data_IF_228941331378
#
_entry.id   IF_228941331378
#
_cell.length_a   1.000
_cell.length_b   1.000
_cell.length_c   1.000
_cell.angle_alpha   90.00
_cell.angle_beta   90.00
_cell.angle_gamma   90.00
#
_symmetry.space_group_name_H-M   'P 1'
#
loop_
_entity.id
_entity.type
_entity.pdbx_description
1 polymer ?
#
# COMPACT_ATOMS: atom_id res chain seq x y z
N UNK A 1 11.21 -4.39 -3.68
CA UNK A 1 13.40 -4.40 -3.34
C UNK A 1 13.96 -3.35 -2.40
N UNK A 2 13.02 -2.08 -2.38
CA UNK A 2 13.02 -1.16 -1.08
C UNK A 2 13.18 -1.54 0.19
N UNK A 3 12.08 -2.32 0.52
CA UNK A 3 11.38 -3.33 1.67
C UNK A 3 12.58 -4.59 1.88
N UNK A 4 13.31 -5.04 1.29
CA UNK A 4 14.64 -5.61 1.24
C UNK A 4 15.56 -5.10 1.99
N UNK A 5 15.80 -3.68 2.36
CA UNK A 5 16.97 -2.77 2.88
C UNK A 5 16.81 -2.44 4.52
N UNK A 6 14.97 -2.79 4.38
CA UNK A 6 14.44 -2.18 5.53
C UNK A 6 14.08 -3.21 6.72
N UNK A 7 13.70 -4.60 6.10
CA UNK A 7 13.47 -5.84 6.86
C UNK A 7 14.10 -6.73 6.75
N UNK A 8 14.33 -7.55 7.81
CA UNK A 8 15.21 -8.83 8.13
C UNK A 8 14.72 -10.28 6.66
N UNK A 9 12.97 -10.27 6.84
CA UNK A 9 12.46 -10.92 6.28
C UNK A 9 11.08 -10.47 5.68
N UNK A 10 11.12 -11.04 4.68
CA UNK A 10 9.54 -11.51 3.30
C UNK A 10 9.37 -12.09 3.46
N UNK A 11 7.70 -11.99 4.03
CA UNK A 11 6.64 -13.43 3.32
C UNK A 11 6.06 -12.89 2.13
N UNK A 12 6.57 -13.49 1.45
CA UNK A 12 5.87 -13.37 -0.06
C UNK A 12 5.02 -14.02 -0.13
N UNK A 13 3.36 -13.70 0.02
CA UNK A 13 2.20 -14.46 -0.25
C UNK A 13 1.42 -14.02 -2.19
N UNK A 14 1.20 -15.21 -2.76
CA UNK A 14 0.67 -15.19 -4.32
C UNK A 14 -0.08 -16.47 -4.56
N UNK A 15 -0.74 -16.51 -5.80
CA UNK A 15 -1.11 -17.43 -6.43
C UNK A 15 -0.10 -18.44 -7.45
N UNK A 16 0.49 -16.90 -8.01
CA UNK A 16 1.37 -17.13 -9.29
C UNK A 16 2.86 -17.89 -8.70
N UNK A 17 3.05 -19.23 -8.64
CA UNK A 17 4.46 -19.81 -7.85
C UNK A 17 5.74 -19.45 -8.51
N UNK A 18 5.66 -19.30 -10.14
CA UNK A 18 6.63 -18.79 -10.41
C UNK A 18 6.95 -17.51 -10.47
N UNK A 19 6.15 -16.20 -10.53
CA UNK A 19 6.31 -15.12 -10.00
C UNK A 19 7.04 -15.23 -8.92
N UNK A 20 6.49 -15.81 -7.78
CA UNK A 20 6.67 -15.72 -6.54
C UNK A 20 7.90 -15.99 -6.00
N UNK A 21 8.84 -17.51 -7.05
CA UNK A 21 10.24 -17.79 -6.40
C UNK A 21 11.03 -16.98 -7.54
N UNK A 22 10.59 -16.47 -8.89
CA UNK A 22 11.09 -15.14 -9.04
C UNK A 22 11.80 -13.86 -8.04
N UNK A 23 10.24 -13.42 -7.41
CA UNK A 23 10.48 -12.56 -6.85
C UNK A 23 11.63 -12.72 -5.70
N UNK A 24 11.34 -14.14 -5.00
CA UNK A 24 11.85 -14.56 -4.02
C UNK A 24 14.04 -14.31 -3.81
N UNK A 25 13.73 -14.50 -5.31
CA UNK A 25 15.51 -14.99 -5.97
C UNK A 25 16.15 -12.80 -5.88
N UNK A 26 14.85 -12.27 -6.22
CA UNK A 26 15.23 -11.08 -6.46
C UNK A 26 15.68 -10.10 -5.20
N UNK A 27 14.92 -11.09 -4.14
CA UNK A 27 14.77 -10.03 -2.52
C UNK A 27 16.00 -11.11 -1.72
N UNK A 28 16.15 -11.95 -2.16
CA UNK A 28 17.29 -12.73 -1.44
C UNK A 28 18.53 -12.04 -1.81
N UNK A 29 18.68 -11.95 -3.18
CA UNK A 29 19.98 -11.21 -4.20
C UNK A 29 20.25 -9.80 -2.85
N UNK A 30 19.00 -9.21 -2.45
CA UNK A 30 19.55 -8.40 -1.82
C UNK A 30 19.91 -7.94 0.08
N UNK A 31 20.13 -9.74 0.29
CA UNK A 31 20.05 -9.61 1.44
C UNK A 31 19.56 -10.30 2.77
N UNK A 32 18.10 -10.11 2.10
CA UNK A 32 17.16 -10.45 2.91
C UNK A 32 16.50 -12.17 2.89
N UNK A 33 16.16 -12.38 3.69
CA UNK A 33 15.00 -13.65 4.05
C UNK A 33 13.50 -13.31 2.87
N UNK A 34 13.59 -14.27 2.35
CA UNK A 34 12.41 -14.15 1.95
C UNK A 34 11.83 -15.98 1.65
N UNK A 35 10.43 -15.43 2.49
CA UNK A 35 9.47 -17.30 2.74
C UNK A 35 8.27 -16.77 1.06
N UNK A 36 8.21 -17.82 0.50
CA UNK A 36 6.97 -17.65 0.30
C UNK A 36 6.23 -18.47 -0.23
N UNK A 37 4.68 -18.03 0.04
CA UNK A 37 3.55 -19.04 0.29
C UNK A 37 2.32 -18.54 -1.08
N UNK A 38 1.34 -19.78 -1.05
CA UNK A 38 0.09 -19.39 -1.66
C UNK A 38 -0.68 -19.52 -0.29
N UNK A 39 -0.61 -19.41 0.59
CA UNK A 39 -1.69 -20.23 1.91
C UNK A 39 -1.59 -18.41 2.67
N UNK A 40 -2.83 -17.59 3.22
CA UNK A 40 -2.38 -16.43 3.70
C UNK A 40 -2.23 -17.02 5.29
N UNK A 41 -2.45 -18.10 5.63
CA UNK A 41 -1.59 -18.05 7.08
C UNK A 41 -0.69 -17.57 7.36
N UNK A 42 0.47 -17.85 6.37
CA UNK A 42 1.99 -16.85 6.39
C UNK A 42 1.72 -15.80 7.14
N UNK A 43 0.58 -14.61 6.73
CA UNK A 43 0.45 -13.32 6.73
C UNK A 43 1.04 -13.23 8.28
N UNK A 44 0.48 -14.17 9.66
CA UNK A 44 0.59 -13.80 10.78
C UNK A 44 2.12 -14.26 11.97
N UNK A 45 2.54 -13.82 10.66
CA UNK A 45 4.05 -14.00 11.01
C UNK A 45 5.28 -12.63 10.89
N UNK A 46 4.22 -11.81 10.24
CA UNK A 46 4.42 -9.92 9.71
C UNK A 46 4.07 -9.13 10.69
N UNK A 47 4.61 -8.23 11.03
CA UNK A 47 4.31 -7.30 11.86
C UNK A 47 3.88 -6.48 10.92
N UNK A 48 4.34 -6.08 9.68
CA UNK A 48 3.70 -5.25 8.88
C UNK A 48 3.55 -6.13 7.43
N UNK A 49 1.75 -5.92 7.04
CA UNK A 49 1.35 -6.21 6.02
C UNK A 49 0.98 -5.49 4.82
N UNK A 50 1.31 -5.72 3.25
CA UNK A 50 1.49 -4.59 2.64
C UNK A 50 0.63 -5.90 1.18
N UNK A 51 -1.17 -5.14 1.82
CA UNK A 51 -2.15 -5.75 0.58
C UNK A 51 -2.09 -4.88 -0.76
N UNK A 52 -1.39 -5.83 -2.53
CA UNK A 52 -1.06 -5.44 -3.28
C UNK A 52 -2.18 -6.32 -4.23
N UNK A 53 -3.09 -6.75 -3.96
CA UNK A 53 -3.30 -7.85 -4.60
C UNK A 53 -4.75 -7.19 -5.57
N UNK A 54 -4.51 -8.16 -6.96
CA UNK A 54 -6.53 -8.39 -7.92
C UNK A 54 -7.61 -9.24 -7.24
N UNK A 55 -7.42 -9.53 -5.65
CA UNK A 55 -8.80 -10.10 -5.25
C UNK A 55 -9.66 -9.07 -5.53
N UNK A 56 -11.33 -9.80 -5.55
CA UNK A 56 -12.22 -8.92 -5.79
C UNK A 56 -13.32 -8.71 -4.80
N UNK A 57 -12.32 -9.21 -3.70
CA UNK A 57 -13.53 -9.13 -2.29
C UNK A 57 -12.28 -9.13 -0.98
N UNK A 58 -12.65 -8.53 0.11
CA UNK A 58 -11.76 -8.66 1.53
C UNK A 58 -11.21 -10.39 1.38
N UNK A 59 -10.44 -10.45 1.67
CA UNK A 59 -9.31 -11.55 1.99
C UNK A 59 -8.53 -12.28 3.32
N UNK A 60 -7.96 -10.63 4.00
CA UNK A 60 -6.87 -10.79 5.36
C UNK A 60 -8.57 -10.77 6.15
N UNK A 61 -8.67 -11.59 7.00
CA UNK A 61 -9.05 -11.75 8.17
C UNK A 61 -8.35 -11.34 9.45
N UNK A 62 -9.07 -11.89 10.99
CA UNK A 62 -8.71 -11.77 12.20
C UNK A 62 -7.82 -12.79 12.40
N UNK A 63 -7.60 -14.40 11.82
CA UNK A 63 -6.76 -15.29 12.10
C UNK A 63 -5.55 -15.64 11.29
N UNK A 64 -5.31 -14.56 10.17
CA UNK A 64 -4.22 -13.93 9.01
C UNK A 64 -3.13 -13.37 9.61
N UNK A 65 -3.56 -12.27 11.02
CA UNK A 65 -3.09 -10.68 11.40
C UNK A 65 -2.53 -11.26 12.51
N UNK A 66 -1.38 -10.76 13.18
CA UNK A 66 -0.49 -10.45 14.43
C UNK A 66 -0.93 -9.78 15.11
N UNK A 67 -1.01 -10.05 16.81
CA UNK A 67 -1.39 -9.04 17.23
C UNK A 67 -0.45 -7.76 16.95
N UNK A 68 -0.98 -6.26 17.12
CA UNK A 68 -0.27 -5.24 16.97
C UNK A 68 0.21 -4.92 15.28
N UNK A 69 -0.25 -5.73 14.40
CA UNK A 69 0.21 -5.84 12.76
C UNK A 69 -0.23 -4.61 12.33
N UNK A 70 0.85 -4.23 11.57
CA UNK A 70 -0.03 -2.94 10.65
C UNK A 70 -0.05 -3.60 8.97
N UNK A 71 -1.07 -2.76 8.62
CA UNK A 71 -1.79 -3.12 7.32
C UNK A 71 -1.29 -1.78 6.76
N UNK A 72 -1.33 -1.92 5.50
CA UNK A 72 -0.79 -0.67 4.97
C UNK A 72 -1.32 -1.62 3.03
N UNK A 73 -2.70 -1.03 3.17
CA UNK A 73 -4.15 -1.45 2.58
C UNK A 73 -4.04 -0.52 0.64
N UNK A 74 -3.37 -1.35 -0.13
CA UNK A 74 -3.26 -0.40 -1.81
C UNK A 74 -4.17 -1.05 -2.26
N UNK A 75 -4.88 -1.95 -2.12
CA UNK A 75 -5.51 -2.79 -3.39
C UNK A 75 -6.99 -2.09 -3.39
N UNK A 76 -7.69 -2.53 -4.51
CA UNK A 76 -8.84 -1.90 -4.85
C UNK A 76 -9.69 -3.07 -5.62
N UNK A 77 -10.60 -3.51 -5.18
CA UNK A 77 -11.62 -3.33 -4.14
C UNK A 77 -10.69 -3.75 -2.81
N UNK A 78 -10.89 -2.85 -1.42
CA UNK A 78 -9.80 -3.52 -0.32
C UNK A 78 -10.12 -4.29 -0.33
N UNK A 79 -8.75 -5.52 0.29
CA UNK A 79 -8.42 -6.63 1.08
C UNK A 79 -8.59 -6.48 2.41
N UNK A 80 -9.14 -6.29 3.16
CA UNK A 80 -9.63 -5.79 4.31
C UNK A 80 -10.65 -5.51 4.27
N UNK A 81 -11.29 -5.54 5.85
CA UNK A 81 -12.99 -4.93 5.61
C UNK A 81 -12.81 -4.06 7.10
N UNK A 82 -13.94 -3.03 6.53
CA UNK A 82 -14.11 -2.37 8.30
C UNK A 82 -14.51 -3.17 9.54
N UNK A 83 -15.67 -4.67 9.44
CA UNK A 83 -15.75 -5.19 10.40
C UNK A 83 -14.46 -5.89 11.19
N UNK A 84 -13.58 -6.20 10.14
CA UNK A 84 -11.96 -6.83 10.86
C UNK A 84 -11.41 -5.42 11.63
N UNK A 85 -11.36 -4.63 11.33
CA UNK A 85 -11.04 -3.16 12.20
C UNK A 85 -11.49 -3.27 13.44
N UNK A 86 -12.90 -3.11 13.42
CA UNK A 86 -13.64 -3.51 14.72
C UNK A 86 -13.65 -4.60 15.27
N UNK A 87 -13.42 -5.77 14.82
CA UNK A 87 -13.02 -6.81 15.93
C UNK A 87 -11.35 -6.59 16.52
N UNK A 88 -10.79 -6.10 15.27
CA UNK A 88 -9.19 -6.40 15.98
C UNK A 88 -9.01 -4.40 16.32
N UNK A 89 -9.12 -4.36 17.56
CA UNK A 89 -8.71 -2.83 17.67
C UNK A 89 -7.07 -2.79 17.74
N UNK A 90 -6.43 -3.49 18.48
CA UNK A 90 -5.05 -3.76 18.32
C UNK A 90 -4.17 -3.86 17.18
N UNK A 91 -5.08 -3.76 15.71
CA UNK A 91 -4.08 -3.90 14.31
C UNK A 91 -4.26 -2.13 14.01
N UNK A 92 -3.72 -1.71 12.89
CA UNK A 92 -3.34 -0.63 12.32
C UNK A 92 -3.97 -0.85 10.62
N UNK A 93 -4.95 0.08 10.15
CA UNK A 93 -5.25 -0.60 8.94
C UNK A 93 -4.94 1.10 8.36
N UNK A 94 -3.91 1.22 7.50
CA UNK A 94 -3.24 2.45 6.61
C UNK A 94 -4.17 2.39 5.34
N UNK A 95 -4.84 3.37 4.52
CA UNK A 95 -5.32 3.55 3.21
C UNK A 95 -3.54 3.84 2.49
N UNK A 96 -3.27 3.23 1.80
CA UNK A 96 -2.16 3.06 0.91
C UNK A 96 -2.63 3.72 -0.54
N UNK A 97 -1.42 4.66 -0.63
CA UNK A 97 -1.44 4.79 -2.38
C UNK A 97 -2.24 5.79 -2.54
N UNK A 98 -2.28 6.76 -1.50
CA UNK A 98 -3.36 8.20 -1.38
C UNK A 98 -2.18 9.63 -1.97
N UNK A 99 -2.54 10.33 -2.47
CA UNK A 99 -2.79 11.11 -2.71
C UNK A 99 -3.18 12.74 -2.69
N UNK A 100 -3.11 13.83 -1.91
CA UNK A 100 -3.60 14.98 -1.56
C UNK A 100 -3.78 15.59 -3.00
N UNK A 101 -4.83 16.26 -3.31
CA UNK A 101 -5.17 17.31 -4.66
C UNK A 101 -5.79 18.84 -4.12
N UNK A 102 -5.38 19.65 -4.69
CA UNK A 102 -5.71 21.61 -4.47
C UNK A 102 -7.22 21.22 -4.15
N UNK A 103 -7.13 22.11 -2.83
CA UNK A 103 -8.78 22.82 -2.12
C UNK A 103 -9.93 22.43 -3.24
N UNK A 104 -9.41 23.58 -4.41
CA UNK A 104 -10.37 23.59 -5.50
C UNK A 104 -11.05 22.42 -6.58
N UNK A 105 -10.16 21.06 -6.24
CA UNK A 105 -10.32 19.82 -6.96
C UNK A 105 -11.04 19.02 -6.02
N UNK A 106 -12.12 18.07 -6.84
CA UNK A 106 -12.61 17.28 -6.30
C UNK A 106 -13.25 15.94 -7.11
N UNK A 107 -12.94 14.99 -6.84
CA UNK A 107 -13.56 13.96 -7.55
C UNK A 107 -14.46 13.46 -7.54
N UNK A 108 -15.88 13.68 -7.05
CA UNK A 108 -17.17 13.20 -7.08
C UNK A 108 -17.34 11.79 -7.30
N UNK A 109 -16.78 11.23 -8.20
CA UNK A 109 -17.59 9.75 -8.63
C UNK A 109 -16.03 9.04 -7.58
N UNK A 110 -15.29 9.64 -7.07
CA UNK A 110 -14.20 8.71 -6.05
C UNK A 110 -15.28 8.47 -4.74
N UNK A 111 -15.35 7.22 -4.68
CA UNK A 111 -15.50 7.72 -2.83
C UNK A 111 -14.18 7.64 -1.82
N UNK A 112 -14.23 8.66 -2.15
CA UNK A 112 -12.77 9.21 -1.37
C UNK A 112 -13.30 10.72 -0.79
N UNK A 113 -12.52 10.81 0.79
CA UNK A 113 -12.80 11.76 1.18
C UNK A 113 -12.25 13.22 0.34
N UNK A 114 -13.01 14.42 0.49
CA UNK A 114 -12.47 16.21 -0.08
C UNK A 114 -10.74 16.00 0.40
N UNK A 115 -10.21 16.36 -1.11
CA UNK A 115 -8.68 16.69 -1.16
C UNK A 115 -7.80 15.39 -1.12
N UNK A 116 -8.70 14.21 -1.91
CA UNK A 116 -8.02 13.08 -2.03
C UNK A 116 -8.18 12.40 -2.96
N UNK A 117 -6.91 11.26 -3.67
CA UNK A 117 -7.19 11.06 -4.94
C UNK A 117 -6.92 9.43 -4.57
N UNK A 118 -6.12 8.64 -5.68
CA UNK A 118 -5.53 7.43 -5.83
C UNK A 118 -4.23 7.87 -6.34
N UNK A 119 -2.93 7.60 -5.97
CA UNK A 119 -1.59 7.94 -6.30
C UNK A 119 -1.90 7.55 -7.97
N UNK A 120 -2.23 6.63 -8.38
CA UNK A 120 -2.52 5.86 -10.17
C UNK A 120 -3.16 7.20 -10.54
N UNK A 121 -4.01 7.81 -9.95
CA UNK A 121 -4.81 8.96 -10.93
C UNK A 121 -4.29 10.45 -10.47
N UNK A 122 -3.47 10.37 -9.44
CA UNK A 122 -2.47 11.46 -9.73
C UNK A 122 -1.61 11.87 -10.25
N UNK A 123 -0.63 10.18 -10.58
CA UNK A 123 0.23 10.02 -11.87
C UNK A 123 -0.20 10.24 -13.45
N UNK A 124 -1.17 9.90 -13.60
CA UNK A 124 -2.01 9.96 -14.82
C UNK A 124 -2.31 11.67 -15.38
N UNK A 125 -3.03 12.25 -14.37
CA UNK A 125 -3.10 14.03 -14.08
C UNK A 125 -2.05 14.29 -14.41
N UNK A 126 -0.64 14.07 -13.81
CA UNK A 126 0.59 14.83 -13.67
C UNK A 126 1.43 14.59 -15.12
N UNK A 127 1.27 13.52 -15.37
CA UNK A 127 1.54 13.07 -17.01
C UNK A 127 0.66 13.92 -17.88
N UNK A 128 -0.07 14.35 -17.77
CA UNK A 128 -1.43 15.18 -18.77
C UNK A 128 -0.77 16.44 -18.75
N UNK A 129 -0.44 17.23 -17.63
CA UNK A 129 -0.23 18.20 -17.14
C UNK A 129 0.98 18.59 -17.61
N UNK A 130 2.28 17.43 -17.14
CA UNK A 130 3.43 17.70 -18.27
C UNK A 130 3.64 17.20 -19.69
N UNK A 131 2.84 16.89 -20.07
CA UNK A 131 2.53 16.42 -22.11
C UNK A 131 3.46 15.19 -21.95
N UNK A 132 3.69 14.06 -20.72
CA UNK A 132 4.32 12.88 -20.84
C UNK A 132 3.07 12.01 -21.27
N UNK A 133 3.78 11.59 -22.89
CA UNK A 133 2.60 11.22 -23.45
C UNK A 133 3.41 9.21 -23.01
N UNK A 134 4.48 9.25 -22.38
CA UNK A 134 5.22 7.85 -22.36
C UNK A 134 3.98 7.14 -21.97
N UNK A 135 4.35 5.14 -22.14
CA UNK A 135 3.42 4.18 -21.44
C UNK A 135 4.26 3.92 -20.46
N UNK A 136 4.07 4.25 -19.06
CA UNK A 136 4.72 3.73 -17.64
C UNK A 136 3.85 3.05 -16.92
N UNK A 137 3.62 1.52 -17.89
CA UNK A 137 3.11 0.26 -17.33
C UNK A 137 3.55 -0.49 -17.43
N UNK A 138 3.75 -1.50 -16.52
CA UNK A 138 4.23 -3.29 -16.76
C UNK A 138 5.18 -3.16 -15.23
N UNK A 139 6.75 -3.10 -16.28
CA UNK A 139 7.65 -2.83 -14.65
C UNK A 139 7.81 -1.49 -14.32
N UNK A 140 8.32 -1.80 -13.29
CA UNK A 140 8.00 -0.49 -12.13
C UNK A 140 9.44 0.56 -12.43
N UNK A 141 9.47 1.42 -12.88
CA UNK A 141 10.47 2.23 -12.81
C UNK A 141 10.94 3.18 -11.56
N UNK A 142 11.98 3.00 -10.76
CA UNK A 142 12.19 3.65 -9.93
C UNK A 142 12.67 4.98 -9.88
N UNK A 143 13.06 5.20 -11.32
CA UNK A 143 13.21 6.61 -11.91
C UNK A 143 12.54 7.45 -12.26
N UNK A 144 11.38 7.08 -12.82
CA UNK A 144 10.23 7.63 -12.80
C UNK A 144 9.11 8.00 -11.45
N UNK A 145 9.26 7.07 -10.45
CA UNK A 145 8.60 7.38 -9.45
C UNK A 145 9.33 8.31 -8.45
N UNK A 146 10.14 8.90 -8.70
CA UNK A 146 11.10 10.07 -7.98
C UNK A 146 10.68 11.22 -8.98
N UNK A 147 10.73 10.72 -10.33
CA UNK A 147 10.20 12.20 -11.14
C UNK A 147 8.63 12.42 -10.68
N UNK A 148 8.11 11.60 -10.54
CA UNK A 148 6.38 11.34 -9.92
C UNK A 148 6.16 12.44 -8.75
N UNK A 149 6.94 12.02 -8.05
CA UNK A 149 6.85 12.27 -6.16
C UNK A 149 7.02 14.15 -6.38
N UNK A 150 8.23 14.07 -7.54
CA UNK A 150 8.66 15.61 -7.33
C UNK A 150 7.32 16.25 -8.03
N UNK A 151 7.04 16.13 -8.99
CA UNK A 151 5.93 16.78 -9.66
C UNK A 151 4.64 16.08 -9.08
N UNK A 152 4.49 15.65 -8.11
CA UNK A 152 3.21 15.68 -7.56
C UNK A 152 3.61 16.91 -5.87
N UNK A 153 4.71 17.30 -5.61
CA UNK A 153 4.66 18.07 -5.00
C UNK A 153 4.67 19.73 -6.06
N UNK A 154 5.18 19.90 -6.63
CA UNK A 154 5.18 20.81 -7.89
C UNK A 154 4.09 21.47 -8.13
N UNK A 155 3.25 20.76 -8.62
CA UNK A 155 1.59 20.69 -8.82
C UNK A 155 0.56 20.69 -8.05
N UNK A 156 0.84 20.67 -7.02
CA UNK A 156 -0.01 20.28 -5.80
C UNK A 156 -0.82 18.75 -5.69
N UNK A 157 -0.11 18.07 -5.82
CA UNK A 157 -0.45 16.43 -5.57
C UNK A 157 0.54 15.65 -4.67
N UNK A 158 0.73 16.00 -3.65
CA UNK A 158 1.51 15.64 -2.76
C UNK A 158 1.21 14.37 -2.14
N UNK A 159 2.16 13.37 -1.29
CA UNK A 159 1.40 12.14 -0.57
C UNK A 159 0.34 12.69 0.23
N UNK A 160 -0.71 12.16 0.09
CA UNK A 160 -1.63 12.27 1.46
C UNK A 160 -1.10 12.35 2.71
N UNK A 161 -1.70 12.78 3.80
CA UNK A 161 -1.65 12.26 5.83
C UNK A 161 -2.17 10.47 5.60
N UNK A 162 -1.80 9.69 5.84
CA UNK A 162 -2.40 8.87 6.43
C UNK A 162 -3.73 8.50 7.23
N UNK A 163 -4.65 8.09 6.41
CA UNK A 163 -6.00 7.58 6.88
C UNK A 163 -6.20 6.43 7.08
N UNK A 164 -7.39 5.62 7.49
CA UNK A 164 -7.58 4.77 7.67
C UNK A 164 -9.43 4.54 7.15
N UNK A 165 -9.67 3.86 6.15
CA UNK A 165 -10.97 4.10 5.94
C UNK A 165 -11.81 5.42 5.73
N UNK A 166 -10.63 6.33 4.90
CA UNK A 166 -11.09 7.37 4.71
C UNK A 166 -10.91 8.28 5.80
N UNK A 167 -10.86 8.16 6.94
CA UNK A 167 -10.44 9.07 8.19
C UNK A 167 -9.14 9.21 8.70
N UNK A 168 -9.00 10.22 9.62
CA UNK A 168 -7.77 11.01 10.22
C UNK A 168 -7.13 9.19 10.80
N UNK A 169 -6.10 9.11 10.84
CA UNK A 169 -5.54 8.36 11.91
C UNK A 169 -5.03 9.19 13.03
N UNK A 170 -5.28 9.09 14.30
CA UNK A 170 -4.94 9.57 15.39
C UNK A 170 -3.78 9.47 15.70
N UNK A 171 -2.58 10.35 16.39
CA UNK A 171 -1.10 9.99 16.54
C UNK A 171 -0.72 9.28 17.53
N UNK A 172 -1.82 8.82 18.39
CA UNK A 172 -1.58 7.95 19.92
C UNK A 172 -1.68 6.66 18.99
N UNK A 173 -2.47 6.51 17.73
CA UNK A 173 -2.86 4.98 17.48
C UNK A 173 -1.21 4.40 17.26
N UNK A 174 -0.43 5.28 16.65
CA UNK A 174 0.75 4.94 16.03
C UNK A 174 1.47 4.67 16.86
N UNK A 175 1.45 5.41 18.51
CA UNK A 175 2.37 5.04 20.00
C UNK A 175 1.70 3.76 20.58
N UNK A 176 0.90 3.30 20.41
CA UNK A 176 -0.12 2.00 20.98
C UNK A 176 0.54 1.07 20.47
N UNK A 177 1.40 1.11 18.38
CA UNK A 177 1.18 -0.48 18.16
C UNK A 177 2.92 0.27 18.30
N UNK A 178 3.87 1.18 18.56
CA UNK A 178 5.20 1.15 18.15
C UNK A 178 5.36 0.76 19.76
N UNK A 179 4.96 0.88 21.09
CA UNK A 179 4.82 0.69 22.25
C UNK A 179 4.78 -1.02 23.28
N UNK A 180 4.54 -1.62 21.76
CA UNK A 180 4.38 -3.41 22.25
C UNK A 180 5.30 -4.17 21.21
#
# INVERSE_FOLDING_TARGET
MALALSFDKLVLVGRDAFRLKALQGKVERRGCQAVISSDLVQVRNADVVITATSAPRAIIKSEHLKQSAVVFEVSQPRNVSESLVKQRPDILVIDGSMASVPKNIRFWWMSLPPQHTFGCMAETILQAITNDDRHHVGKVDFSFMGVIAERGRAFGFPAAEFTSFNEKIPPEKFLEISSR
#
